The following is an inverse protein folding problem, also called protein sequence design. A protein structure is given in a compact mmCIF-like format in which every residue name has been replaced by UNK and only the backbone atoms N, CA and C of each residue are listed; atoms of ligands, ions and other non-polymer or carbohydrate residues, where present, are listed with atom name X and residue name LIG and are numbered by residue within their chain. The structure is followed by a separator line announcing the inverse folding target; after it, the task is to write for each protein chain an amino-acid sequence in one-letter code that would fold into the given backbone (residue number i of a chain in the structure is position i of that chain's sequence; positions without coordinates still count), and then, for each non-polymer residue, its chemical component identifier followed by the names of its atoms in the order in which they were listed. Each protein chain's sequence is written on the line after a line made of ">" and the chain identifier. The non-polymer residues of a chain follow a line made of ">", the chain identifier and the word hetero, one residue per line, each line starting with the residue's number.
data_IF_745711021537
#
_entry.id   IF_745711021537
#
_cell.length_a   1.000
_cell.length_b   1.000
_cell.length_c   1.000
_cell.angle_alpha   90.00
_cell.angle_beta   90.00
_cell.angle_gamma   90.00
#
_symmetry.space_group_name_H-M   'P 1'
#
loop_
_entity.id
_entity.type
_entity.pdbx_description
1 polymer ?
#
# COMPACT_ATOMS: atom_id res chain seq x y z
N UNK A 1 -15.23 3.48 -27.13
CA UNK A 1 -14.28 4.16 -25.91
C UNK A 1 -13.87 3.12 -24.83
N UNK A 2 -12.71 2.36 -24.74
CA UNK A 2 -11.77 1.42 -23.57
C UNK A 2 -11.69 1.84 -22.35
N UNK A 3 -12.63 1.42 -21.19
CA UNK A 3 -13.09 2.05 -20.22
C UNK A 3 -10.95 1.64 -19.30
N UNK A 4 -10.50 2.30 -18.79
CA UNK A 4 -9.10 1.66 -18.53
C UNK A 4 -9.52 1.76 -16.24
N UNK A 5 -9.17 0.35 -16.09
CA UNK A 5 -9.28 -0.28 -15.00
C UNK A 5 -8.94 1.31 -14.16
N UNK A 6 -8.27 2.45 -13.94
CA UNK A 6 -7.85 3.92 -13.36
C UNK A 6 -9.24 4.47 -13.55
N UNK A 7 -10.38 4.34 -14.62
CA UNK A 7 -11.71 4.99 -14.21
C UNK A 7 -13.22 4.39 -13.20
N UNK A 8 -12.38 3.19 -12.57
CA UNK A 8 -13.75 2.41 -11.79
C UNK A 8 -12.93 3.23 -10.70
N UNK A 9 -13.90 3.20 -9.31
CA UNK A 9 -13.79 3.83 -8.07
C UNK A 9 -13.39 3.11 -7.67
N UNK A 10 -12.20 2.84 -7.18
CA UNK A 10 -11.00 2.54 -6.39
C UNK A 10 -11.15 2.59 -4.87
N UNK A 11 -10.79 1.65 -3.74
CA UNK A 11 -10.50 1.61 -2.96
C UNK A 11 -8.89 1.02 -2.78
N UNK A 12 -8.09 1.67 -2.49
CA UNK A 12 -6.64 1.60 -1.99
C UNK A 12 -6.62 1.43 -0.48
N UNK A 13 -6.04 0.22 -0.46
CA UNK A 13 -5.71 -0.59 0.90
C UNK A 13 -4.26 -0.48 1.02
N UNK A 14 -3.43 0.12 1.87
CA UNK A 14 -2.69 -0.32 2.65
C UNK A 14 -2.44 -1.29 3.87
N UNK A 15 -0.87 -2.01 4.03
CA UNK A 15 -1.29 -3.01 5.21
C UNK A 15 -0.27 -3.26 5.71
N UNK A 16 -0.13 -2.75 7.22
CA UNK A 16 1.14 -2.35 7.60
C UNK A 16 1.45 -3.50 9.34
N UNK A 17 2.20 -3.87 9.19
CA UNK A 17 2.68 -4.88 11.22
C UNK A 17 3.42 -3.91 11.37
N UNK A 18 3.25 -3.69 12.92
CA UNK A 18 4.02 -2.92 14.22
C UNK A 18 4.17 -4.02 15.28
N UNK A 19 5.24 -3.71 16.29
CA UNK A 19 5.52 -4.90 17.57
C UNK A 19 4.32 -3.96 18.18
N UNK A 20 4.19 -4.57 19.14
CA UNK A 20 3.55 -3.82 20.62
C UNK A 20 5.16 -3.87 21.45
N UNK A 21 4.99 -2.70 22.11
CA UNK A 21 6.12 -2.13 22.74
C UNK A 21 6.82 -3.27 24.07
N UNK A 22 5.42 -4.78 24.84
CA UNK A 22 5.67 -5.92 25.33
C UNK A 22 6.85 -6.76 24.41
N UNK A 23 7.00 -6.50 23.30
CA UNK A 23 7.98 -7.55 22.48
C UNK A 23 7.71 -8.70 22.33
N UNK A 24 6.39 -9.61 22.69
CA UNK A 24 5.74 -10.94 22.23
C UNK A 24 4.61 -10.82 21.09
N UNK A 25 3.97 -9.71 21.23
CA UNK A 25 2.50 -9.64 20.14
C UNK A 25 3.58 -8.80 18.87
N UNK A 26 3.49 -9.20 17.49
CA UNK A 26 3.32 -8.63 16.34
C UNK A 26 1.63 -8.30 15.81
N UNK A 27 0.93 -6.79 15.94
CA UNK A 27 -0.03 -6.72 16.09
C UNK A 27 -0.19 -5.86 14.39
N UNK A 28 -0.82 -6.31 13.23
CA UNK A 28 -1.15 -5.71 12.24
C UNK A 28 -1.79 -4.51 12.38
N UNK A 29 -1.15 -3.77 11.73
CA UNK A 29 -1.56 -2.05 11.77
C UNK A 29 -2.04 -2.21 9.87
N UNK A 30 -3.60 -1.70 10.22
CA UNK A 30 -3.97 -0.41 9.31
C UNK A 30 -4.00 -1.16 7.91
N UNK A 31 -5.52 -1.47 7.18
CA UNK A 31 -6.16 -0.76 6.53
C UNK A 31 -6.40 0.48 6.31
N UNK A 32 -5.45 0.91 5.65
CA UNK A 32 -5.97 2.48 5.31
C UNK A 32 -6.79 2.73 4.10
N UNK A 33 -8.06 2.93 3.66
CA UNK A 33 -8.90 3.47 2.68
C UNK A 33 -8.89 4.51 1.79
N UNK A 34 -8.23 4.85 0.69
CA UNK A 34 -8.27 6.19 0.60
C UNK A 34 -9.04 6.30 -1.05
N UNK A 35 -10.54 7.51 -0.71
CA UNK A 35 -10.68 7.67 -1.84
C UNK A 35 -9.51 8.89 -3.03
N UNK A 36 -10.23 8.60 -3.95
CA UNK A 36 -9.48 9.83 -5.06
C UNK A 36 -9.31 11.52 -4.22
N UNK A 37 -9.68 11.69 -3.18
CA UNK A 37 -9.85 12.78 -3.00
C UNK A 37 -9.12 12.79 -1.81
N UNK A 38 -8.12 11.53 -1.35
CA UNK A 38 -7.34 11.51 -0.13
C UNK A 38 -7.77 11.03 1.54
N UNK A 39 -9.30 11.24 1.57
CA UNK A 39 -10.18 11.09 2.90
C UNK A 39 -9.47 9.66 3.53
N UNK A 40 -9.36 9.38 4.50
CA UNK A 40 -8.62 7.86 4.96
C UNK A 40 -9.06 7.58 6.39
N UNK A 41 -9.92 6.84 6.15
CA UNK A 41 -10.40 5.44 7.60
C UNK A 41 -9.37 4.49 7.82
N UNK A 42 -8.76 4.63 9.43
CA UNK A 42 -8.16 3.47 10.16
C UNK A 42 -8.84 2.70 10.50
N UNK A 43 -8.53 1.47 10.08
CA UNK A 43 -9.36 -0.04 10.35
C UNK A 43 -7.66 -0.92 11.50
N UNK A 44 -8.25 -1.56 12.65
CA UNK A 44 -7.36 -2.39 13.19
C UNK A 44 -7.89 -3.85 12.88
N UNK A 45 -6.32 -4.40 12.19
CA UNK A 45 -6.43 -5.83 11.65
C UNK A 45 -6.36 -7.07 13.30
N UNK A 46 -6.20 -8.21 12.77
CA UNK A 46 -6.29 -8.83 13.29
C UNK A 46 -4.03 -9.35 14.07
N UNK A 47 -3.93 -10.34 14.89
CA UNK A 47 -2.40 -10.56 14.81
C UNK A 47 -1.95 -11.23 13.97
N UNK A 48 -0.80 -10.82 13.62
CA UNK A 48 0.51 -11.42 12.53
C UNK A 48 0.88 -12.11 13.21
N UNK A 49 1.57 -13.42 12.18
CA UNK A 49 2.18 -14.39 12.57
C UNK A 49 3.81 -14.25 11.64
N UNK A 50 4.88 -14.31 12.64
CA UNK A 50 6.16 -14.60 11.62
C UNK A 50 6.22 -15.93 11.36
N UNK A 51 5.91 -15.44 9.87
CA UNK A 51 6.64 -17.12 9.33
C UNK A 51 7.73 -17.51 9.38
N UNK A 52 8.10 -18.77 9.55
CA UNK A 52 9.35 -19.42 9.88
C UNK A 52 10.28 -19.52 8.21
N UNK A 53 9.89 -19.63 7.14
CA UNK A 53 10.47 -19.85 6.15
C UNK A 53 10.90 -18.66 5.42
N UNK A 54 10.29 -17.14 5.26
CA UNK A 54 10.81 -16.26 4.53
C UNK A 54 10.98 -15.07 5.37
N UNK A 55 10.76 -15.18 7.26
CA UNK A 55 11.01 -14.46 8.47
C UNK A 55 10.32 -13.18 7.98
N UNK A 56 9.16 -13.22 7.58
CA UNK A 56 7.91 -11.74 7.03
C UNK A 56 6.63 -12.42 7.88
N UNK A 57 5.90 -11.02 8.57
CA UNK A 57 4.67 -11.36 8.79
C UNK A 57 3.39 -11.04 7.89
N UNK A 58 2.77 -12.27 8.04
CA UNK A 58 1.66 -12.82 7.34
C UNK A 58 0.34 -12.51 8.37
N UNK A 59 -0.66 -12.22 7.95
CA UNK A 59 -2.18 -12.62 8.43
C UNK A 59 -2.34 -14.12 8.14
N UNK A 60 -3.10 -14.66 9.14
CA UNK A 60 -4.25 -15.88 8.54
C UNK A 60 -4.95 -15.41 7.81
N UNK A 61 -5.83 -16.76 6.83
CA UNK A 61 -7.07 -16.10 5.74
C UNK A 61 -8.42 -15.12 6.99
N UNK A 62 -8.55 -16.15 8.06
CA UNK A 62 -10.08 -15.21 8.72
C UNK A 62 -9.56 -13.66 9.25
N UNK A 63 -8.52 -13.42 9.33
CA UNK A 63 -7.97 -12.10 10.13
C UNK A 63 -7.69 -11.27 8.20
N UNK A 64 -7.11 -11.95 7.30
CA UNK A 64 -6.69 -11.07 6.29
C UNK A 64 -8.24 -10.90 5.71
N UNK A 65 -9.38 -11.90 5.67
CA UNK A 65 -10.69 -11.46 5.71
C UNK A 65 -11.48 -10.23 6.25
N UNK A 66 -11.46 -10.42 7.59
CA UNK A 66 -12.20 -9.77 8.30
C UNK A 66 -11.12 -8.25 8.41
N UNK A 67 -10.27 -8.09 8.35
CA UNK A 67 -9.53 -6.85 7.65
C UNK A 67 -10.31 -6.25 6.26
N UNK A 68 -10.29 -6.46 5.26
CA UNK A 68 -10.61 -6.22 3.88
C UNK A 68 -12.65 -6.31 4.28
N UNK A 69 -13.00 -6.89 4.72
CA UNK A 69 -15.04 -6.22 5.21
C UNK A 69 -14.66 -5.06 6.12
N UNK A 70 -13.90 -4.88 6.76
CA UNK A 70 -13.95 -4.30 7.96
C UNK A 70 -13.85 -2.74 7.24
N UNK A 71 -12.39 -2.26 6.23
CA UNK A 71 -12.11 -1.22 5.27
C UNK A 71 -13.31 -1.46 4.56
N UNK A 72 -14.18 -1.99 3.96
CA UNK A 72 -15.06 -1.97 2.98
C UNK A 72 -16.13 -1.30 3.31
N UNK A 73 -16.51 -1.63 4.60
CA UNK A 73 -17.98 -1.38 5.70
C UNK A 73 -17.55 -0.44 5.79
N UNK A 74 -16.23 0.39 6.25
CA UNK A 74 -15.92 1.96 6.07
C UNK A 74 -16.42 2.57 5.35
N UNK A 75 -15.54 2.38 4.04
CA UNK A 75 -16.04 2.53 2.27
C UNK A 75 -17.48 2.76 2.57
N UNK A 76 -18.25 1.85 2.36
CA UNK A 76 -19.38 1.79 2.40
C UNK A 76 -20.03 3.10 3.29
N UNK A 77 -19.58 3.14 4.21
CA UNK A 77 -20.04 4.14 5.16
C UNK A 77 -20.06 5.60 5.23
N UNK A 78 -18.88 5.94 4.56
CA UNK A 78 -17.97 7.04 4.23
C UNK A 78 -18.87 7.44 2.76
N UNK A 79 -18.98 6.79 1.67
CA UNK A 79 -19.27 6.82 0.63
C UNK A 79 -20.88 6.81 -0.14
N UNK A 80 -21.74 5.75 0.79
CA UNK A 80 -22.87 5.07 0.51
C UNK A 80 -22.59 4.43 -0.48
N UNK A 81 -21.61 3.75 -1.29
CA UNK A 81 -21.60 2.40 -2.36
C UNK A 81 -20.57 1.60 -1.96
N UNK A 82 -20.35 0.65 -2.54
CA UNK A 82 -18.88 0.18 -2.23
C UNK A 82 -18.04 0.28 -3.93
N UNK A 83 -17.03 -0.07 -3.78
CA UNK A 83 -16.25 0.44 -4.68
C UNK A 83 -16.15 -0.73 -6.17
N UNK A 84 -15.57 -0.45 -6.91
CA UNK A 84 -15.77 -1.39 -8.45
C UNK A 84 -14.20 -2.28 -8.56
N UNK A 85 -13.31 -1.30 -7.86
CA UNK A 85 -11.88 -1.73 -7.74
C UNK A 85 -11.15 -2.02 -6.07
N UNK A 86 -10.33 -3.06 -5.69
CA UNK A 86 -9.86 -2.65 -4.80
C UNK A 86 -8.41 -3.35 -4.96
N UNK A 87 -7.40 -2.16 -4.29
CA UNK A 87 -5.92 -2.51 -4.80
C UNK A 87 -5.44 -2.54 -2.80
N UNK A 88 -4.87 -3.60 -3.11
CA UNK A 88 -4.00 -3.88 -1.36
C UNK A 88 -2.41 -3.47 -1.72
N UNK A 89 -2.00 -2.52 -0.77
CA UNK A 89 -0.59 -2.04 -0.94
C UNK A 89 0.10 -2.67 0.59
N UNK A 90 1.03 -4.46 0.26
CA UNK A 90 1.39 -4.47 1.30
C UNK A 90 3.56 -4.72 1.38
N UNK A 91 3.87 -4.46 2.61
CA UNK A 91 5.21 -4.45 3.55
C UNK A 91 5.83 -5.69 2.58
N UNK A 92 5.40 -7.08 2.69
CA UNK A 92 5.32 -8.19 2.87
C UNK A 92 4.69 -9.03 2.10
N UNK A 93 5.85 -10.40 1.39
CA UNK A 93 5.16 -11.30 0.61
C UNK A 93 3.56 -11.61 0.75
N UNK A 94 2.67 -12.30 -0.31
CA UNK A 94 1.31 -12.39 0.39
C UNK A 94 1.39 -14.03 0.21
N UNK A 95 0.92 -14.48 1.29
CA UNK A 95 0.43 -16.40 1.48
C UNK A 95 -0.48 -16.68 0.39
N UNK A 96 -0.74 -18.02 0.55
CA UNK A 96 -2.26 -18.47 -0.20
C UNK A 96 -2.93 -17.86 0.97
N UNK A 97 -3.39 -18.13 2.03
CA UNK A 97 -4.46 -17.81 3.03
C UNK A 97 -4.73 -16.68 3.07
N UNK A 98 -3.81 -15.51 3.05
CA UNK A 98 -3.72 -14.07 2.94
C UNK A 98 -4.77 -13.28 1.66
N UNK A 99 -4.02 -14.52 0.68
CA UNK A 99 -4.67 -13.64 -0.97
C UNK A 99 -6.10 -14.07 -0.92
N UNK A 100 -6.50 -16.14 -0.47
CA UNK A 100 -7.91 -16.19 -0.52
C UNK A 100 -8.80 -15.33 0.47
N UNK A 101 -8.53 -15.02 1.43
CA UNK A 101 -9.22 -14.15 2.87
C UNK A 101 -9.10 -12.63 1.92
N UNK A 102 -8.65 -12.58 1.20
CA UNK A 102 -8.55 -11.37 0.42
C UNK A 102 -10.01 -11.26 -0.75
N UNK A 103 -9.43 -12.50 -1.98
CA UNK A 103 -10.66 -12.97 -2.49
C UNK A 103 -11.93 -13.16 -1.84
N UNK A 104 -12.35 -13.98 -0.96
CA UNK A 104 -13.37 -14.36 -0.34
C UNK A 104 -14.10 -12.49 0.32
N UNK A 105 -13.40 -11.88 1.09
CA UNK A 105 -13.58 -10.69 1.32
C UNK A 105 -14.37 -9.85 0.23
N UNK A 106 -13.77 -9.86 -0.71
CA UNK A 106 -14.33 -9.21 -2.09
C UNK A 106 -15.58 -9.92 -2.87
N UNK A 107 -15.37 -11.07 -2.96
CA UNK A 107 -16.41 -11.82 -3.54
C UNK A 107 -17.82 -11.39 -2.60
N UNK A 108 -17.90 -11.90 -1.59
CA UNK A 108 -18.64 -11.42 -0.26
C UNK A 108 -19.38 -10.03 -0.69
N UNK A 109 -18.65 -9.09 -1.57
CA UNK A 109 -19.08 -7.71 -1.51
C UNK A 109 -19.41 -7.79 -3.43
N UNK A 110 -19.16 -8.62 -3.77
CA UNK A 110 -19.45 -8.56 -4.82
C UNK A 110 -18.59 -7.68 -6.06
N UNK A 111 -17.16 -7.60 -5.35
CA UNK A 111 -16.28 -6.40 -6.19
C UNK A 111 -15.60 -7.50 -7.06
N UNK A 112 -15.57 -7.15 -8.54
CA UNK A 112 -14.84 -8.09 -9.62
C UNK A 112 -13.45 -7.97 -9.66
N UNK A 113 -12.60 -6.62 -9.08
CA UNK A 113 -11.72 -6.35 -9.70
C UNK A 113 -10.70 -6.52 -8.34
N UNK A 114 -9.50 -6.88 -8.05
CA UNK A 114 -8.73 -7.01 -6.84
C UNK A 114 -7.42 -6.96 -6.93
N UNK A 115 -6.29 -6.43 -6.83
CA UNK A 115 -4.89 -6.42 -6.65
C UNK A 115 -4.36 -6.28 -5.76
N UNK A 116 -3.78 -7.55 -5.85
CA UNK A 116 -2.92 -7.80 -4.47
C UNK A 116 -0.85 -7.11 -4.55
N UNK A 117 -0.73 -6.42 -4.22
CA UNK A 117 0.90 -5.89 -4.67
C UNK A 117 1.45 -5.80 -3.57
N UNK A 118 2.87 -6.23 -3.25
CA UNK A 118 3.87 -6.11 -2.73
C UNK A 118 4.51 -5.31 -3.34
N UNK A 119 4.93 -4.40 -2.34
CA UNK A 119 5.88 -3.16 -2.63
C UNK A 119 7.48 -3.89 -1.51
N UNK A 120 8.26 -3.85 -2.47
CA UNK A 120 9.57 -4.07 -1.52
C UNK A 120 10.25 -2.90 -1.62
N UNK A 121 10.74 -2.13 -0.85
CA UNK A 121 11.37 -1.03 -0.24
C UNK A 121 13.07 -1.12 -0.05
N UNK A 122 13.44 -2.38 -0.06
CA UNK A 122 14.68 -2.05 -0.15
C UNK A 122 15.24 -3.46 -0.75
N UNK A 123 16.31 -3.44 -1.45
CA UNK A 123 17.43 -4.83 -2.66
C UNK A 123 16.71 -4.57 -3.48
N UNK A 124 15.77 -3.99 -4.09
CA UNK A 124 15.82 -3.33 -5.33
C UNK A 124 17.03 -3.30 -6.26
N UNK A 125 17.31 -3.59 -7.39
CA UNK A 125 18.21 -2.85 -8.71
C UNK A 125 18.47 -1.94 -9.01
N UNK A 126 19.85 -0.67 -8.78
CA UNK A 126 19.56 0.59 -9.11
C UNK A 126 19.67 0.50 -11.21
N UNK A 127 18.98 1.21 -11.22
CA UNK A 127 18.97 1.70 -12.70
C UNK A 127 20.67 3.05 -12.52
N UNK A 128 20.82 2.79 -13.70
CA UNK A 128 21.95 4.28 -13.81
C UNK A 128 20.93 4.97 -15.62
N UNK A 129 21.26 6.29 -15.69
CA UNK A 129 21.34 7.22 -16.91
C UNK A 129 22.63 7.85 -17.04
N UNK A 130 22.89 7.98 -18.37
CA UNK A 130 23.91 9.00 -18.58
C UNK A 130 23.41 10.16 -18.10
N UNK A 131 24.99 11.11 -17.87
CA UNK A 131 25.08 11.89 -17.47
C UNK A 131 25.05 11.87 -15.75
N UNK A 132 25.28 12.98 -14.94
CA UNK A 132 25.57 13.20 -13.25
C UNK A 132 24.37 13.16 -12.32
N UNK A 133 22.95 12.77 -13.14
CA UNK A 133 21.66 12.87 -12.35
C UNK A 133 20.91 11.64 -12.44
N UNK A 134 20.17 11.01 -11.42
CA UNK A 134 19.94 10.23 -11.43
C UNK A 134 18.49 9.78 -12.35
N UNK A 135 17.74 8.33 -12.14
CA UNK A 135 16.75 7.80 -13.20
C UNK A 135 15.76 9.27 -12.87
N UNK A 136 14.90 9.43 -13.73
CA UNK A 136 14.05 10.21 -13.87
C UNK A 136 12.85 9.97 -12.68
N UNK A 137 12.29 10.49 -11.94
CA UNK A 137 10.96 10.33 -11.32
C UNK A 137 10.14 10.07 -12.10
N UNK A 138 9.45 9.01 -12.34
CA UNK A 138 8.47 7.66 -12.79
C UNK A 138 9.20 6.90 -13.60
N UNK A 139 10.74 7.15 -13.90
CA UNK A 139 11.28 5.79 -14.86
C UNK A 139 10.40 4.41 -13.83
N UNK A 140 10.15 3.87 -14.98
CA UNK A 140 9.99 2.52 -14.67
C UNK A 140 10.25 1.06 -15.51
N UNK A 141 10.82 0.14 -15.21
CA UNK A 141 11.50 -1.03 -15.41
C UNK A 141 10.83 -2.38 -15.54
N UNK A 142 10.12 -3.29 -16.52
CA UNK A 142 9.54 -4.19 -16.00
C UNK A 142 10.78 -5.34 -16.26
N UNK A 143 11.27 -6.24 -15.20
CA UNK A 143 12.13 -7.21 -14.79
C UNK A 143 11.98 -7.89 -15.30
N UNK A 144 10.51 -9.04 -15.20
CA UNK A 144 9.91 -10.03 -15.65
C UNK A 144 8.42 -10.22 -15.77
N UNK A 145 8.07 -11.02 -16.08
CA UNK A 145 6.51 -10.93 -16.16
C UNK A 145 5.35 -10.40 -14.92
N UNK A 146 5.96 -10.52 -13.61
CA UNK A 146 5.52 -10.57 -11.79
C UNK A 146 6.24 -9.66 -11.67
N UNK A 147 7.28 -8.93 -12.16
CA UNK A 147 8.07 -7.79 -11.25
C UNK A 147 8.07 -6.17 -12.37
N UNK A 148 7.93 -4.85 -11.33
CA UNK A 148 7.92 -3.41 -11.74
C UNK A 148 8.68 -3.11 -10.87
N UNK A 149 9.98 -2.33 -11.19
CA UNK A 149 11.04 -1.56 -10.53
C UNK A 149 10.56 -0.18 -11.08
N UNK A 150 9.87 0.49 -10.04
CA UNK A 150 9.77 2.16 -9.94
C UNK A 150 10.57 3.40 -8.83
N UNK A 151 11.24 3.77 -10.08
CA UNK A 151 11.47 5.23 -9.18
C UNK A 151 10.53 6.37 -8.97
N UNK A 152 9.97 5.82 -7.42
CA UNK A 152 9.31 6.77 -7.15
C UNK A 152 10.08 8.38 -6.90
N UNK A 153 11.41 8.51 -6.25
CA UNK A 153 12.64 9.32 -6.15
C UNK A 153 13.32 9.16 -7.34
N UNK A 154 13.37 10.46 -7.80
CA UNK A 154 14.58 10.48 -8.76
C UNK A 154 14.74 12.19 -9.35
N UNK A 155 15.57 11.95 -10.43
CA UNK A 155 15.72 13.65 -11.13
C UNK A 155 14.01 13.90 -11.76
N UNK A 156 14.18 15.57 -10.95
CA UNK A 156 13.14 16.18 -11.72
C UNK A 156 12.93 17.48 -12.46
N UNK A 157 12.36 17.62 -13.82
CA UNK A 157 12.72 18.52 -14.92
C UNK A 157 12.67 19.49 -14.43
N UNK A 158 11.71 20.03 -13.79
CA UNK A 158 11.36 21.14 -12.81
C UNK A 158 12.02 21.72 -12.61
N UNK A 159 12.81 21.33 -11.00
CA UNK A 159 14.04 21.43 -10.42
C UNK A 159 15.56 21.30 -11.14
N UNK A 160 15.26 20.84 -12.79
CA UNK A 160 16.79 20.46 -13.38
C UNK A 160 18.26 19.71 -12.25
N UNK A 161 17.41 19.27 -11.12
CA UNK A 161 17.73 18.27 -10.44
C UNK A 161 17.37 17.31 -9.75
N UNK A 162 18.06 16.31 -9.08
CA UNK A 162 17.30 15.44 -7.96
C UNK A 162 16.87 16.03 -6.18
N UNK A 163 16.05 16.27 -6.21
CA UNK A 163 15.74 17.26 -4.47
C UNK A 163 16.24 16.45 -3.31
N UNK A 164 16.55 15.28 -3.52
CA UNK A 164 16.88 14.41 -2.62
C UNK A 164 17.74 14.27 -1.57
N UNK A 165 18.43 13.23 -0.77
CA UNK A 165 19.50 12.85 -0.28
C UNK A 165 19.87 11.57 -0.96
N UNK A 166 20.88 11.69 -1.10
CA UNK A 166 21.59 9.90 -1.33
C UNK A 166 21.04 9.47 -2.79
N UNK A 167 21.43 8.16 -3.01
CA UNK A 167 21.08 7.84 -4.34
C UNK A 167 19.71 7.44 -4.27
N UNK A 168 18.64 7.71 -4.83
CA UNK A 168 17.52 7.02 -5.09
C UNK A 168 16.99 6.08 -5.07
N UNK A 169 16.42 5.43 -4.59
CA UNK A 169 16.14 3.76 -4.40
C UNK A 169 14.41 3.46 -4.91
N UNK A 170 14.73 2.84 -5.61
CA UNK A 170 13.18 2.69 -6.84
C UNK A 170 12.54 1.45 -5.30
N UNK A 171 10.94 1.08 -5.89
CA UNK A 171 10.54 0.78 -5.43
C UNK A 171 10.31 -0.82 -6.23
N UNK A 172 10.21 -1.94 -5.91
CA UNK A 172 10.03 -3.22 -6.39
C UNK A 172 8.52 -3.47 -6.27
N UNK A 173 7.88 -3.63 -7.15
CA UNK A 173 6.24 -3.86 -6.82
C UNK A 173 6.14 -5.46 -7.93
N UNK A 174 5.54 -6.21 -6.61
CA UNK A 174 5.25 -7.55 -7.44
C UNK A 174 4.03 -7.82 -7.08
N UNK A 175 2.66 -8.52 -7.87
CA UNK A 175 1.76 -8.80 -7.90
C UNK A 175 1.37 -10.53 -7.22
N UNK A 176 0.55 -10.46 -6.26
CA UNK A 176 0.73 -11.51 -5.59
C UNK A 176 -0.45 -12.31 -7.00
N UNK A 177 -1.31 -12.15 -7.26
CA UNK A 177 -1.96 -12.73 -8.83
C UNK A 177 -1.51 -12.74 -10.00
N UNK A 178 -2.18 -13.46 -11.11
CA UNK A 178 -1.43 -13.18 -12.27
C UNK A 178 -2.20 -12.40 -12.73
N UNK A 179 -2.34 -11.41 -14.01
CA UNK A 179 -2.53 -10.81 -14.36
C UNK A 179 -3.08 -9.20 -14.14
N UNK A 180 -2.69 -9.07 -13.02
CA UNK A 180 -2.49 -7.40 -12.40
C UNK A 180 -1.38 -6.63 -13.53
N UNK A 181 -2.06 -5.86 -14.16
CA UNK A 181 -1.40 -5.03 -15.11
C UNK A 181 -0.05 -4.14 -14.33
N UNK A 182 1.08 -4.09 -14.17
CA UNK A 182 1.84 -3.35 -13.26
C UNK A 182 2.01 -2.02 -13.91
N UNK A 183 1.46 -1.96 -15.39
CA UNK A 183 1.80 -0.15 -15.70
C UNK A 183 0.62 1.06 -14.92
N UNK A 184 -0.13 -0.04 -14.86
CA UNK A 184 -1.57 0.44 -13.98
C UNK A 184 -1.11 0.95 -12.38
N UNK A 185 -0.55 -0.47 -12.04
CA UNK A 185 0.06 -0.64 -10.41
C UNK A 185 1.06 0.64 -10.21
N UNK A 186 2.26 0.45 -11.30
CA UNK A 186 2.68 1.73 -11.04
C UNK A 186 2.36 2.84 -11.17
N UNK A 187 1.57 3.67 -11.81
CA UNK A 187 1.08 4.57 -12.14
C UNK A 187 -0.14 4.80 -10.83
N UNK A 188 -0.92 3.69 -10.13
CA UNK A 188 -1.24 4.28 -9.10
C UNK A 188 -0.26 4.67 -8.14
N UNK A 189 0.63 3.96 -7.71
CA UNK A 189 1.41 3.72 -6.79
C UNK A 189 2.24 5.26 -7.17
N UNK A 190 2.98 5.80 -7.95
CA UNK A 190 3.20 6.96 -8.40
C UNK A 190 2.36 8.05 -8.12
N UNK A 191 1.08 7.89 -8.10
CA UNK A 191 0.06 8.79 -8.24
C UNK A 191 0.09 9.42 -6.43
N UNK A 192 -0.04 7.76 -5.86
CA UNK A 192 -0.64 8.04 -4.35
C UNK A 192 0.66 8.43 -3.68
N UNK A 193 2.09 8.89 -4.19
CA UNK A 193 2.99 9.17 -3.89
C UNK A 193 3.33 10.80 -3.76
N UNK A 194 2.11 11.27 -4.31
CA UNK A 194 1.72 12.65 -4.33
C UNK A 194 0.85 13.01 -3.17
N UNK A 195 -0.36 12.41 -3.15
CA UNK A 195 -1.61 12.53 -2.39
C UNK A 195 -1.09 13.01 -0.58
N UNK A 196 -0.16 13.20 -0.32
CA UNK A 196 0.12 13.56 0.89
C UNK A 196 -0.81 15.41 1.18
N UNK A 197 -1.53 15.46 1.43
CA UNK A 197 -2.05 16.76 1.81
C UNK A 197 -1.80 17.36 3.01
N UNK A 198 -0.92 16.99 4.04
CA UNK A 198 -0.16 16.85 5.31
C UNK A 198 1.42 17.63 4.89
N UNK A 199 1.89 18.06 3.52
CA UNK A 199 3.16 18.07 3.04
C UNK A 199 3.13 18.98 1.60
N UNK A 200 3.98 19.63 1.78
CA UNK A 200 4.03 20.12 0.42
C UNK A 200 4.74 19.82 -0.56
N UNK A 201 5.40 18.62 -0.15
CA UNK A 201 6.89 17.80 -1.13
C UNK A 201 6.24 16.73 -1.74
N UNK A 202 5.73 17.02 -3.37
CA UNK A 202 5.47 16.37 -4.29
C UNK A 202 6.38 15.27 -4.62
N UNK A 203 7.35 14.67 -3.85
CA UNK A 203 8.16 13.30 -4.31
C UNK A 203 8.33 12.49 -3.27
N UNK A 204 7.53 11.99 -2.50
CA UNK A 204 7.60 11.44 -1.25
C UNK A 204 8.09 9.49 -2.40
N UNK A 205 9.02 9.30 -1.12
CA UNK A 205 9.03 7.80 -1.64
C UNK A 205 7.71 6.91 -1.67
N UNK A 206 7.33 6.92 -0.51
CA UNK A 206 6.18 5.40 -0.40
C UNK A 206 5.42 6.19 -0.71
N UNK A 207 4.02 5.33 -1.28
CA UNK A 207 2.33 5.76 -1.64
C UNK A 207 2.26 6.07 -0.34
N UNK A 208 1.24 6.94 -0.33
CA UNK A 208 0.32 7.22 0.98
C UNK A 208 -0.66 6.02 1.97
N UNK A 209 -0.82 5.13 0.96
CA UNK A 209 -1.19 3.90 1.33
C UNK A 209 -0.29 2.89 3.15
N UNK A 210 1.27 2.98 2.29
CA UNK A 210 2.36 2.08 3.38
C UNK A 210 2.26 3.23 4.08
N UNK A 211 2.47 4.37 3.76
CA UNK A 211 3.06 5.43 4.63
C UNK A 211 2.27 5.93 5.75
N UNK A 212 1.01 6.06 5.71
CA UNK A 212 -0.26 6.45 6.68
C UNK A 212 -0.32 5.09 7.40
N UNK A 213 -0.55 3.90 6.80
CA UNK A 213 -0.48 2.57 7.42
C UNK A 213 0.35 2.41 8.58
N UNK A 214 1.93 2.93 8.10
CA UNK A 214 3.42 2.62 8.96
C UNK A 214 3.22 3.33 10.19
N UNK A 215 2.51 5.02 9.67
CA UNK A 215 2.51 6.07 10.50
C UNK A 215 1.33 5.45 12.31
N UNK A 216 0.37 5.27 11.78
CA UNK A 216 -0.85 4.90 12.32
C UNK A 216 -0.56 3.66 13.49
N UNK A 217 0.43 2.32 12.58
CA UNK A 217 0.94 1.28 13.69
C UNK A 217 1.95 1.98 14.52
N UNK A 218 2.84 3.38 14.13
CA UNK A 218 3.62 3.68 14.87
C UNK A 218 2.70 3.95 16.33
N UNK A 219 1.99 4.86 16.29
CA UNK A 219 1.24 5.15 17.12
C UNK A 219 -0.04 4.04 18.04
N UNK A 220 -0.61 3.15 17.26
CA UNK A 220 -1.34 2.00 17.81
C UNK A 220 -0.39 1.02 18.87
N UNK A 221 1.03 1.49 18.26
CA UNK A 221 1.79 0.32 19.38
C UNK A 221 1.72 0.50 20.91
N UNK A 222 1.46 1.90 20.98
CA UNK A 222 1.19 2.33 22.35
C UNK A 222 0.10 2.51 22.78
N UNK A 223 -1.43 1.97 22.04
CA UNK A 223 -2.41 2.05 22.69
C UNK A 223 -2.98 0.45 23.45
N UNK A 224 -2.89 0.47 24.54
CA UNK A 224 -3.87 -0.63 24.34
C UNK A 224 -4.89 -1.63 23.74
N UNK A 225 -5.22 -2.81 24.01
CA UNK A 225 -5.67 -3.61 23.11
C UNK A 225 -7.28 -3.71 22.87
N UNK A 226 -7.51 -2.85 23.96
CA UNK A 226 -8.73 -2.73 23.73
C UNK A 226 -9.47 -0.75 24.24
N UNK A 227 -8.44 -0.16 23.82
CA UNK A 227 -8.91 1.00 24.03
C UNK A 227 -9.46 1.51 22.47
N UNK A 228 -10.62 2.14 22.50
CA UNK A 228 -11.16 2.60 21.35
C UNK A 228 -10.55 3.52 20.80
N UNK A 229 -10.28 3.36 19.30
CA UNK A 229 -9.09 3.90 18.71
C UNK A 229 -10.40 5.13 17.49
N UNK A 230 -9.53 6.09 17.34
CA UNK A 230 -10.07 6.97 16.34
C UNK A 230 -9.79 6.69 15.08
N UNK A 231 -11.02 6.56 14.14
CA UNK A 231 -11.11 5.99 12.67
C UNK A 231 -10.67 6.86 12.27
N UNK A 232 -10.81 8.15 12.15
CA UNK A 232 -10.30 9.15 11.06
C UNK A 232 -8.78 9.19 11.33
N UNK A 233 -8.36 9.33 9.96
CA UNK A 233 -6.90 9.60 9.50
C UNK A 233 -6.53 11.06 10.20
N UNK A 234 -6.98 11.90 10.27
CA UNK A 234 -6.71 13.19 10.59
C UNK A 234 -6.05 12.75 12.07
N UNK A 235 -6.79 12.31 13.12
CA UNK A 235 -6.28 12.35 14.30
C UNK A 235 -4.76 11.15 14.04
N UNK A 236 -4.42 10.86 13.27
CA UNK A 236 -2.63 10.20 13.21
C UNK A 236 -1.69 11.02 12.23
N UNK A 237 -1.95 12.64 12.02
CA UNK A 237 -1.26 13.24 11.34
C UNK A 237 -0.91 14.25 12.15
#
# INVERSE_FOLDING_TARGET
>A
MQRHSSDLATCYVGVSFYRSTSGNELHTAVAQVFNERGDGVVVRGGTAQISKTDRQPHLTLPDARQLLLDALAEYRTTHGHQPARIVVHKTSNFTTGETDGFHEAADLREIDHVDLLWIQRRGAPHLYRTGQLPPLRGTSVQLDARSLLLYTRGSVPYFRTYPGLYVPQPLLIRPATRGTDLLTAGMDILALTKMNWNNAQLDERDPLTLRTAYRVGSILRHVPAGARIATRYAYYM
#
